data_IF_096477482396
#
_entry.id   IF_096477482396
#
_cell.length_a   1.000
_cell.length_b   1.000
_cell.length_c   1.000
_cell.angle_alpha   90.00
_cell.angle_beta   90.00
_cell.angle_gamma   90.00
#
_symmetry.space_group_name_H-M   'P 1'
#
loop_
_entity.id
_entity.type
_entity.pdbx_description
1 polymer ?
#
# COMPACT_ATOMS: atom_id res chain seq x y z
N UNK A 1 23.14 7.61 11.81
CA UNK A 1 22.26 8.60 12.12
C UNK A 1 20.44 8.04 11.66
N UNK A 2 20.15 7.04 12.07
CA UNK A 2 18.60 6.40 11.79
C UNK A 2 17.67 7.11 13.69
N UNK A 3 17.36 7.73 12.73
CA UNK A 3 16.43 8.26 14.08
C UNK A 3 15.39 7.78 13.97
N UNK A 4 14.63 7.34 15.45
CA UNK A 4 13.67 6.73 15.55
C UNK A 4 11.85 6.94 15.43
N UNK A 5 12.27 6.45 13.60
CA UNK A 5 10.47 6.76 13.56
C UNK A 5 9.70 5.55 13.94
N UNK A 6 8.39 6.46 14.61
CA UNK A 6 7.77 5.27 15.31
C UNK A 6 7.01 4.79 13.80
N UNK A 7 5.92 3.67 14.01
CA UNK A 7 5.81 2.84 13.01
C UNK A 7 4.38 3.21 12.70
N UNK A 8 3.72 4.35 13.39
CA UNK A 8 2.62 4.80 12.86
C UNK A 8 3.24 6.03 11.77
N UNK A 9 4.56 6.77 11.76
CA UNK A 9 4.96 7.76 11.03
C UNK A 9 5.30 7.17 9.91
N UNK A 10 5.97 5.81 9.71
CA UNK A 10 6.42 5.25 8.76
C UNK A 10 5.34 4.95 8.11
N UNK A 11 4.10 4.56 8.52
CA UNK A 11 2.84 4.43 7.31
C UNK A 11 2.11 5.66 7.17
N UNK A 12 2.12 6.77 7.63
CA UNK A 12 1.90 8.07 6.83
C UNK A 12 2.69 8.01 5.59
N UNK A 13 3.86 8.06 5.96
CA UNK A 13 5.30 8.85 4.67
C UNK A 13 4.93 7.84 3.38
N UNK A 14 4.70 6.40 3.84
CA UNK A 14 4.41 5.41 2.93
C UNK A 14 3.15 5.68 2.03
N UNK A 15 2.00 5.95 2.68
CA UNK A 15 0.29 6.14 2.05
C UNK A 15 0.61 7.54 1.53
N UNK A 16 1.50 8.80 1.90
CA UNK A 16 1.70 9.57 1.39
C UNK A 16 2.83 9.69 -0.09
N UNK A 17 3.63 9.06 0.03
CA UNK A 17 4.23 8.76 -1.05
C UNK A 17 3.37 7.94 -2.05
N UNK A 18 2.91 7.34 -1.62
CA UNK A 18 1.57 6.76 -3.11
C UNK A 18 0.86 7.55 -3.36
N UNK A 19 0.45 8.87 -2.82
CA UNK A 19 0.07 9.26 -3.44
C UNK A 19 0.03 10.84 -4.09
N UNK A 20 1.24 11.41 -3.25
CA UNK A 20 2.22 11.84 -4.44
C UNK A 20 2.80 11.29 -5.36
N UNK A 21 3.11 10.27 -5.58
CA UNK A 21 3.39 9.69 -6.79
C UNK A 21 2.18 9.25 -8.10
N UNK A 22 1.02 9.56 -7.98
CA UNK A 22 -0.09 9.45 -8.26
C UNK A 22 -0.47 8.13 -8.52
N UNK A 23 0.02 6.97 -7.87
CA UNK A 23 -0.29 5.78 -7.85
C UNK A 23 -1.88 5.41 -7.53
N UNK A 24 -1.94 6.12 -6.37
CA UNK A 24 -3.68 6.11 -5.34
C UNK A 24 -3.78 7.65 -5.35
N UNK A 25 -5.27 7.79 -5.94
CA UNK A 25 -5.54 9.41 -6.06
C UNK A 25 -6.01 9.99 -4.55
N UNK A 26 -5.96 11.29 -4.37
CA UNK A 26 -5.69 11.92 -3.19
C UNK A 26 -7.58 11.02 -2.59
N UNK A 27 -8.01 11.61 -2.90
CA UNK A 27 -9.61 11.17 -2.65
C UNK A 27 -9.50 9.74 -2.08
N UNK A 28 -8.54 8.65 -2.26
CA UNK A 28 -8.80 7.61 -1.68
C UNK A 28 -7.53 7.67 -0.72
N UNK A 29 -6.52 8.54 -0.17
CA UNK A 29 -5.99 8.28 1.08
C UNK A 29 -6.04 7.57 1.76
N UNK A 30 -7.35 7.05 2.75
CA UNK A 30 -7.76 5.85 3.83
C UNK A 30 -7.36 4.77 3.27
N UNK A 31 -7.94 4.74 1.69
CA UNK A 31 -6.92 2.92 1.18
C UNK A 31 -5.87 2.94 0.91
N UNK A 32 -4.72 3.90 0.37
CA UNK A 32 -3.68 4.42 0.67
C UNK A 32 -2.91 4.14 1.48
N UNK A 33 -3.44 4.08 3.24
CA UNK A 33 -3.04 4.48 4.43
C UNK A 33 -3.22 2.90 4.60
N UNK A 34 -4.47 2.32 4.26
CA UNK A 34 -4.57 0.45 4.98
C UNK A 34 -4.10 -0.21 4.25
N UNK A 35 -3.67 0.04 2.92
CA UNK A 35 -2.06 -0.67 2.07
C UNK A 35 -0.70 -0.53 2.82
N UNK A 36 -0.56 0.68 2.96
CA UNK A 36 0.89 0.99 3.84
C UNK A 36 1.09 0.54 5.24
N UNK A 37 -0.29 0.10 6.58
CA UNK A 37 -0.72 -0.59 7.27
C UNK A 37 -0.38 -1.76 7.31
N UNK A 38 -0.92 -2.41 6.13
CA UNK A 38 0.17 -4.28 5.48
C UNK A 38 0.92 -4.17 4.97
N UNK A 39 1.79 -3.24 4.41
CA UNK A 39 2.98 -3.43 4.06
C UNK A 39 4.19 -3.63 4.91
N UNK A 40 3.87 -2.29 6.06
CA UNK A 40 4.71 -2.22 6.89
C UNK A 40 4.65 -3.19 8.03
N UNK A 41 3.65 -3.86 8.09
CA UNK A 41 3.45 -5.30 9.14
C UNK A 41 3.75 -6.12 8.41
N UNK A 42 4.50 -6.28 6.80
CA UNK A 42 4.97 -7.58 6.07
C UNK A 42 3.87 -8.22 6.21
N UNK A 43 2.46 -7.88 5.73
CA UNK A 43 1.49 -8.66 5.22
C UNK A 43 1.43 -9.17 3.60
N UNK A 44 1.28 -10.72 3.62
CA UNK A 44 1.40 -11.02 2.10
C UNK A 44 0.09 -10.88 0.91
N UNK A 45 -1.18 -10.21 1.64
CA UNK A 45 -2.37 -10.73 1.15
C UNK A 45 -3.41 -9.06 2.24
N UNK A 46 -3.86 -8.59 1.18
CA UNK A 46 -4.88 -7.61 1.89
C UNK A 46 -6.04 -8.50 1.02
N UNK A 47 -7.24 -8.81 1.62
CA UNK A 47 -8.70 -8.93 0.47
C UNK A 47 -9.61 -7.95 1.26
N UNK A 48 -10.41 -7.34 0.52
CA UNK A 48 -11.27 -6.36 0.65
C UNK A 48 -12.37 -6.30 -0.59
N UNK A 49 -13.62 -6.65 -0.37
CA UNK A 49 -14.87 -5.83 -1.61
C UNK A 49 -14.47 -4.39 -1.63
N UNK A 50 -13.98 -3.37 -0.92
CA UNK A 50 -13.85 -2.03 -1.00
C UNK A 50 -12.72 -1.14 -1.65
N UNK A 51 -11.81 -2.14 -2.50
CA UNK A 51 -10.60 -2.02 -3.03
C UNK A 51 -10.61 -1.62 -4.61
N UNK A 52 -11.82 -2.09 -5.08
CA UNK A 52 -12.05 -2.46 -6.83
C UNK A 52 -11.17 -1.16 -7.49
N UNK A 53 -11.24 -0.27 -7.14
CA UNK A 53 -10.22 1.13 -7.56
C UNK A 53 -9.12 1.14 -7.49
N UNK A 54 -8.49 -0.58 -6.98
CA UNK A 54 -7.14 -0.32 -6.34
C UNK A 54 -6.57 -1.82 -6.86
N UNK A 55 -7.17 -2.32 -7.44
CA UNK A 55 -7.63 -3.72 -7.56
C UNK A 55 -6.55 -3.65 -8.92
N UNK A 56 -6.76 -3.00 -9.86
CA UNK A 56 -6.07 -2.31 -11.20
C UNK A 56 -4.36 -2.66 -11.03
N UNK A 57 -4.15 -3.83 -12.14
CA UNK A 57 -2.75 -4.10 -12.51
C UNK A 57 -1.80 -2.56 -12.71
N UNK A 58 -1.57 -1.67 -12.78
CA UNK A 58 -1.31 -0.36 -13.13
C UNK A 58 -1.09 -0.13 -11.82
N UNK A 59 -2.15 -0.04 -10.68
CA UNK A 59 -2.31 0.62 -9.22
C UNK A 59 -1.05 -0.35 -8.35
N UNK A 60 -1.47 -1.70 -8.78
CA UNK A 60 -0.66 -2.94 -7.94
C UNK A 60 1.14 -2.76 -8.59
N UNK A 61 1.14 -2.50 -9.77
CA UNK A 61 2.52 -2.19 -10.41
C UNK A 61 3.04 -1.15 -9.95
N UNK A 62 2.55 -0.02 -9.80
CA UNK A 62 2.89 1.60 -8.90
C UNK A 62 3.63 0.91 -7.49
N UNK A 63 2.61 0.48 -6.79
CA UNK A 63 2.89 0.17 -5.05
C UNK A 63 4.01 -0.90 -5.28
N UNK A 64 4.36 -1.79 -6.01
CA UNK A 64 5.30 -2.38 -6.04
C UNK A 64 6.84 -1.65 -6.53
N UNK A 65 6.19 -0.48 -7.86
CA UNK A 65 7.28 0.56 -7.62
C UNK A 65 8.12 1.18 -6.88
N UNK A 66 7.45 1.33 -5.94
CA UNK A 66 7.61 2.66 -4.67
C UNK A 66 8.12 1.62 -3.48
N UNK A 67 7.49 0.04 -3.58
CA UNK A 67 7.78 -0.40 -1.73
C UNK A 67 9.39 -1.66 -2.11
N UNK A 68 9.22 -1.60 -3.51
CA UNK A 68 11.00 -2.49 -3.70
C UNK A 68 11.85 -1.71 -3.35
N UNK A 69 12.23 -0.11 -3.89
CA UNK A 69 13.83 0.63 -3.60
C UNK A 69 13.41 0.86 -2.17
N UNK A 70 12.45 1.23 -0.99
CA UNK A 70 12.56 0.98 -0.05
C UNK A 70 12.55 0.08 0.98
N UNK A 71 12.45 -1.52 0.40
CA UNK A 71 12.91 -2.74 0.94
C UNK A 71 11.45 -3.58 1.58
N UNK A 72 10.17 -2.70 1.24
CA UNK A 72 9.28 -3.10 1.87
C UNK A 72 8.82 -4.84 0.93
N UNK A 73 8.63 -5.86 1.35
CA UNK A 73 7.62 -7.02 0.43
C UNK A 73 6.76 -6.79 -0.27
N UNK A 74 6.28 -7.23 -0.95
CA UNK A 74 5.26 -7.41 -2.10
C UNK A 74 3.91 -7.68 -0.97
N UNK A 75 2.99 -7.49 -2.01
CA UNK A 75 1.94 -7.69 -0.92
C UNK A 75 0.61 -7.55 -2.31
N UNK A 76 -0.03 -8.41 -2.29
CA UNK A 76 -1.32 -8.70 -3.00
C UNK A 76 -2.32 -7.97 -2.64
N UNK A 77 -3.41 -7.72 -3.57
CA UNK A 77 -4.42 -7.08 -3.02
C UNK A 77 -5.78 -7.88 -4.18
N UNK A 78 -6.26 -8.47 -3.67
CA UNK A 78 -7.67 -9.66 -3.63
C UNK A 78 -9.14 -8.72 -3.43
N UNK A 79 -9.56 -9.46 -4.25
CA UNK A 79 -11.66 -9.52 -4.02
C UNK A 79 -11.57 -11.37 -2.97
N UNK A 80 -12.29 -10.98 -2.29
CA UNK A 80 -13.03 -12.10 -1.81
C UNK A 80 -13.28 -13.28 -2.86
N UNK A 81 -13.51 -13.37 -3.96
CA UNK A 81 -13.73 -14.07 -5.12
C UNK A 81 -12.35 -14.74 -5.32
N UNK A 82 -11.59 -14.19 -5.25
CA UNK A 82 -10.47 -14.57 -5.53
C UNK A 82 -9.69 -15.58 -4.82
N UNK A 83 -9.96 -15.75 -3.70
CA UNK A 83 -9.41 -16.18 -2.41
C UNK A 83 -10.64 -17.89 -2.16
N UNK A 84 -11.73 -17.75 -2.63
CA UNK A 84 -12.56 -18.83 -2.77
C UNK A 84 -12.69 -20.03 -3.54
#
# INVERSE_FOLDING_TARGET
>A
MLCCQSITEEIKELAERYVAEGIIPERFKNDARHIAVAVVHNMNVIVSWNLEHIIRLKTKLGIEGINRPLGYQSIEIMTPEEVL
#
